data_IF_869866686781
#
_entry.id   IF_869866686781
#
_cell.length_a   1.000
_cell.length_b   1.000
_cell.length_c   1.000
_cell.angle_alpha   90.00
_cell.angle_beta   90.00
_cell.angle_gamma   90.00
#
_symmetry.space_group_name_H-M   'P 1'
#
loop_
_entity.id
_entity.type
_entity.pdbx_description
1 polymer ?
#
# COMPACT_ATOMS: atom_id res chain seq x y z
N UNK A 1 -6.78 -5.69 -12.80
CA UNK A 1 -6.22 -4.93 -13.86
C UNK A 1 -4.60 -4.77 -14.41
N UNK A 2 -4.54 -3.82 -13.73
CA UNK A 2 -2.58 -3.78 -13.47
C UNK A 2 -2.13 -5.00 -13.60
N UNK A 3 -1.97 -5.88 -13.01
CA UNK A 3 -1.36 -7.36 -13.21
C UNK A 3 -1.67 -7.93 -14.46
N UNK A 4 -2.96 -7.64 -15.03
CA UNK A 4 -3.24 -8.43 -16.30
C UNK A 4 -2.62 -7.71 -17.34
N UNK A 5 -2.03 -6.82 -17.69
CA UNK A 5 -1.27 -5.70 -18.44
C UNK A 5 0.28 -6.02 -18.63
N UNK A 6 0.31 -6.72 -17.11
CA UNK A 6 2.11 -6.77 -17.24
C UNK A 6 2.26 -8.21 -17.65
N UNK A 7 1.16 -9.28 -18.05
CA UNK A 7 1.36 -10.57 -18.47
C UNK A 7 1.60 -10.47 -20.18
N UNK A 8 0.63 -9.66 -20.59
CA UNK A 8 0.58 -9.69 -21.90
C UNK A 8 2.11 -9.28 -22.79
N UNK A 9 2.62 -8.20 -22.00
CA UNK A 9 3.69 -7.30 -22.38
C UNK A 9 5.30 -8.11 -22.52
N UNK A 10 5.51 -9.12 -21.99
CA UNK A 10 6.97 -9.49 -21.62
C UNK A 10 6.94 -11.03 -21.86
N UNK A 11 6.04 -12.17 -22.61
CA UNK A 11 6.11 -13.47 -23.13
C UNK A 11 7.22 -13.71 -22.23
N UNK A 12 7.46 -13.80 -21.34
CA UNK A 12 9.01 -14.39 -20.29
C UNK A 12 8.52 -13.57 -18.80
N UNK A 13 8.45 -14.50 -17.95
CA UNK A 13 8.63 -13.96 -16.32
C UNK A 13 9.15 -12.97 -16.25
N UNK A 14 8.99 -11.63 -16.05
CA UNK A 14 9.80 -10.42 -15.73
C UNK A 14 10.48 -10.59 -14.24
N UNK A 15 11.66 -10.73 -14.09
CA UNK A 15 12.61 -10.42 -12.65
C UNK A 15 11.44 -9.69 -11.82
N UNK A 16 12.13 -9.95 -10.45
CA UNK A 16 11.06 -9.29 -9.37
C UNK A 16 11.24 -7.70 -9.13
N UNK A 17 12.49 -7.39 -9.71
CA UNK A 17 13.26 -5.87 -10.22
C UNK A 17 12.78 -4.81 -11.21
N UNK A 18 12.16 -5.84 -12.49
CA UNK A 18 11.63 -5.63 -13.83
C UNK A 18 10.22 -5.01 -13.23
N UNK A 19 9.64 -5.96 -12.31
CA UNK A 19 8.04 -6.16 -12.10
C UNK A 19 7.98 -4.83 -10.78
N UNK A 20 8.67 -4.76 -10.21
CA UNK A 20 8.48 -3.93 -9.29
C UNK A 20 8.82 -2.34 -10.29
N UNK A 21 9.86 -2.08 -11.02
CA UNK A 21 10.46 -1.00 -11.67
C UNK A 21 8.71 -0.62 -12.46
N UNK A 22 8.29 -1.71 -12.57
CA UNK A 22 6.72 -1.22 -13.42
C UNK A 22 5.93 -1.02 -12.37
N UNK A 23 5.56 -1.85 -11.41
CA UNK A 23 4.77 -1.34 -10.45
C UNK A 23 4.83 0.10 -10.27
N UNK A 24 6.34 0.52 -10.10
CA UNK A 24 6.53 1.78 -9.35
C UNK A 24 6.16 2.88 -10.65
N UNK A 25 6.39 2.91 -11.65
CA UNK A 25 6.18 3.50 -13.23
C UNK A 25 4.59 3.72 -12.54
N UNK A 26 3.71 2.78 -12.60
CA UNK A 26 2.29 2.83 -12.62
C UNK A 26 2.10 3.72 -11.79
N UNK A 27 2.48 3.22 -10.31
CA UNK A 27 1.52 4.26 -9.49
C UNK A 27 2.04 5.42 -9.80
N UNK A 28 3.70 5.86 -10.25
CA UNK A 28 3.79 7.39 -10.26
C UNK A 28 2.99 7.98 -11.29
N UNK A 29 3.01 7.13 -12.57
CA UNK A 29 1.80 7.74 -13.41
C UNK A 29 0.41 8.16 -13.21
N UNK A 30 -0.28 7.22 -12.21
CA UNK A 30 -1.37 7.37 -11.28
C UNK A 30 -1.56 9.02 -10.43
N UNK A 31 -0.46 8.73 -9.22
CA UNK A 31 -0.18 9.57 -8.54
C UNK A 31 0.11 11.24 -9.48
N UNK A 32 0.73 11.40 -10.72
CA UNK A 32 0.78 12.51 -11.55
C UNK A 32 -0.61 13.01 -12.05
N UNK A 33 -1.28 11.94 -11.95
CA UNK A 33 -2.73 12.25 -11.93
C UNK A 33 -4.09 12.91 -10.93
N UNK A 34 -3.47 12.49 -9.90
CA UNK A 34 -3.78 13.09 -8.19
C UNK A 34 -3.70 14.26 -8.01
N UNK A 35 -4.34 15.24 -7.60
CA UNK A 35 -4.90 16.02 -6.63
C UNK A 35 -3.05 16.23 -5.55
N UNK A 36 -2.47 17.05 -5.15
CA UNK A 36 -1.94 16.67 -3.63
C UNK A 36 -2.32 16.23 -2.34
N UNK A 37 -3.64 17.48 -2.47
CA UNK A 37 -4.59 16.89 -1.31
C UNK A 37 -5.12 15.76 -0.87
N UNK A 38 -5.58 14.99 -2.59
CA UNK A 38 -5.76 13.94 -2.44
C UNK A 38 -5.25 12.76 -2.08
N UNK A 39 -3.57 12.91 -2.49
CA UNK A 39 -2.71 12.12 -1.92
C UNK A 39 -2.20 12.11 -0.42
N UNK A 40 -2.70 13.40 0.04
CA UNK A 40 -2.16 13.36 1.74
C UNK A 40 -3.52 12.92 2.14
N UNK A 41 -4.47 12.52 1.82
CA UNK A 41 -5.62 11.71 3.26
C UNK A 41 -5.25 11.11 3.70
N UNK A 42 -5.41 10.23 5.22
CA UNK A 42 -4.86 9.38 5.41
C UNK A 42 -6.16 8.48 4.64
N UNK A 43 -6.88 8.84 3.99
CA UNK A 43 -7.77 7.61 3.12
C UNK A 43 -6.86 6.98 1.98
N UNK A 44 -5.84 7.44 1.18
CA UNK A 44 -5.36 7.38 0.60
C UNK A 44 -3.67 6.64 0.90
N UNK A 45 -3.56 6.44 2.40
CA UNK A 45 -2.64 5.99 2.84
C UNK A 45 -2.80 4.18 2.62
N UNK A 46 -1.64 3.98 1.67
CA UNK A 46 -1.14 2.46 1.64
C UNK A 46 0.08 2.14 1.54
N UNK A 47 0.49 1.18 2.69
CA UNK A 47 1.66 -0.02 2.82
C UNK A 47 1.96 -0.60 2.04
N UNK A 48 1.00 -0.95 0.73
CA UNK A 48 1.69 -1.27 -0.39
C UNK A 48 2.17 -0.47 -1.60
N UNK A 49 1.89 0.97 -1.40
CA UNK A 49 2.75 1.57 -1.92
C UNK A 49 3.89 2.51 -1.60
N UNK A 50 4.09 2.29 -0.51
CA UNK A 50 5.01 2.29 0.64
C UNK A 50 6.25 1.23 0.42
N UNK A 51 5.71 0.35 0.05
CA UNK A 51 6.18 -1.05 -0.50
C UNK A 51 7.02 -1.08 -1.30
N UNK A 52 6.24 -0.73 -2.69
CA UNK A 52 6.92 -0.78 -3.77
C UNK A 52 7.91 0.16 -4.57
N UNK A 53 7.65 1.23 -3.29
CA UNK A 53 8.25 2.81 -3.66
C UNK A 53 9.47 2.53 -2.87
N UNK A 54 9.87 1.36 -1.70
CA UNK A 54 10.69 1.48 -0.57
C UNK A 54 12.22 1.12 -1.00
N UNK A 55 12.68 0.78 -2.77
CA UNK A 55 13.80 0.53 -3.12
C UNK A 55 14.24 1.85 -3.98
N UNK A 56 15.23 2.78 -3.20
CA UNK A 56 15.11 3.61 -3.84
C UNK A 56 16.06 3.93 -4.86
N UNK A 57 16.97 2.98 -5.54
CA UNK A 57 17.29 2.67 -6.86
C UNK A 57 16.21 2.49 -7.85
N UNK A 58 15.10 1.79 -7.53
CA UNK A 58 14.25 1.00 -8.46
C UNK A 58 13.31 2.36 -8.72
N UNK A 59 12.97 2.94 -7.61
CA UNK A 59 12.12 4.16 -7.22
C UNK A 59 12.51 5.38 -8.27
N UNK A 60 14.19 5.68 -8.20
CA UNK A 60 14.85 6.71 -9.03
C UNK A 60 14.52 6.34 -10.55
N UNK A 61 14.88 5.23 -10.54
CA UNK A 61 14.50 4.71 -12.64
C UNK A 61 13.49 4.55 -12.91
N UNK A 62 12.66 4.13 -11.96
CA UNK A 62 10.60 4.69 -12.61
C UNK A 62 10.94 5.93 -12.71
N UNK A 63 11.29 6.73 -11.84
CA UNK A 63 10.95 8.71 -12.28
C UNK A 63 11.44 9.33 -13.31
N UNK A 64 12.49 8.83 -13.35
CA UNK A 64 13.64 9.32 -15.21
C UNK A 64 13.20 8.74 -16.14
N UNK A 65 12.71 7.64 -16.16
CA UNK A 65 11.71 6.85 -17.43
C UNK A 65 10.88 7.47 -18.14
N UNK A 66 11.40 7.89 -19.39
CA UNK A 66 9.97 8.81 -20.35
C UNK A 66 8.98 7.97 -19.76
N UNK A 67 7.77 8.65 -20.19
CA UNK A 67 6.15 7.85 -19.88
C UNK A 67 5.82 7.14 -21.38
N UNK A 68 5.88 5.81 -21.14
CA UNK A 68 5.87 5.21 -22.43
C UNK A 68 4.97 5.84 -23.40
N UNK A 69 4.97 5.85 -24.56
CA UNK A 69 4.51 6.73 -25.31
C UNK A 69 2.68 5.91 -26.00
N UNK A 70 1.99 6.86 -26.25
CA UNK A 70 0.64 6.40 -26.20
C UNK A 70 0.01 5.25 -26.83
N UNK A 71 1.25 4.33 -27.30
CA UNK A 71 0.43 3.39 -28.56
C UNK A 71 0.92 2.22 -27.62
N UNK A 72 1.65 2.04 -26.55
CA UNK A 72 1.84 0.71 -25.38
C UNK A 72 0.25 0.54 -24.38
N UNK A 73 -0.04 1.84 -23.87
CA UNK A 73 -0.94 1.62 -22.78
C UNK A 73 -2.18 0.97 -23.52
N UNK A 74 -2.33 -0.30 -22.61
CA UNK A 74 -3.08 -0.95 -22.38
C UNK A 74 -4.22 0.09 -20.99
N UNK A 75 -3.46 0.96 -20.68
CA UNK A 75 -4.60 2.16 -19.65
C UNK A 75 -5.02 3.43 -20.71
N UNK A 76 -4.82 3.47 -22.24
CA UNK A 76 -5.59 4.14 -23.04
C UNK A 76 -6.93 4.17 -22.78
N UNK A 77 -7.83 3.37 -21.84
CA UNK A 77 -8.79 3.20 -21.61
C UNK A 77 -9.16 3.46 -20.02
N UNK A 78 -9.05 4.62 -19.44
CA UNK A 78 -9.11 4.83 -18.13
C UNK A 78 -9.98 6.24 -18.07
N UNK A 79 -11.21 6.72 -18.37
CA UNK A 79 -11.81 7.95 -17.78
C UNK A 79 -12.80 7.50 -16.43
N UNK A 80 -12.57 6.61 -15.77
CA UNK A 80 -13.16 6.29 -15.03
C UNK A 80 -13.16 6.44 -13.50
N UNK A 81 -11.97 6.91 -13.04
CA UNK A 81 -11.43 7.61 -11.90
C UNK A 81 -11.61 8.90 -11.82
N UNK A 82 -12.92 9.99 -11.24
CA UNK A 82 -12.13 11.10 -10.95
C UNK A 82 -11.08 11.75 -10.21
N UNK A 83 -10.35 12.42 -10.87
CA UNK A 83 -8.78 12.55 -10.47
C UNK A 83 -9.03 13.69 -9.06
N UNK A 84 -10.42 13.76 -8.31
CA UNK A 84 -9.88 14.05 -6.98
C UNK A 84 -10.00 12.76 -5.95
N UNK A 85 -10.05 11.55 -6.46
CA UNK A 85 -9.54 10.49 -5.75
C UNK A 85 -8.18 9.66 -5.61
N UNK A 86 -7.47 9.35 -5.00
CA UNK A 86 -6.09 8.49 -4.97
C UNK A 86 -6.43 7.26 -5.33
N UNK A 87 -5.94 6.66 -5.99
CA UNK A 87 -6.29 5.17 -6.38
C UNK A 87 -5.86 4.06 -5.17
N UNK A 88 -5.39 4.45 -4.39
CA UNK A 88 -4.94 3.89 -2.84
C UNK A 88 -6.22 3.99 -1.94
N UNK A 89 -7.30 5.52 -1.83
CA UNK A 89 -7.96 5.41 -1.29
C UNK A 89 -8.71 4.04 -0.97
N UNK A 90 -9.31 3.96 0.81
CA UNK A 90 -9.92 3.04 1.27
C UNK A 90 -8.92 1.43 1.00
N UNK A 91 -7.83 1.29 0.38
CA UNK A 91 -6.81 0.00 0.26
C UNK A 91 -7.28 -0.79 1.22
N UNK A 92 -7.93 -2.11 1.01
CA UNK A 92 -8.31 -3.41 1.94
C UNK A 92 -6.74 -3.65 2.74
N UNK A 93 -5.61 -3.91 2.00
CA UNK A 93 -4.36 -4.30 2.78
C UNK A 93 -3.67 -3.04 3.68
N UNK A 94 -3.74 -1.92 3.42
CA UNK A 94 -4.01 -1.09 4.33
C UNK A 94 -4.89 -1.50 5.92
N UNK A 95 -6.17 -1.39 5.50
CA UNK A 95 -6.97 -1.75 6.59
C UNK A 95 -6.73 -2.83 7.19
N UNK A 96 -6.45 -4.11 6.41
CA UNK A 96 -6.32 -5.13 7.54
C UNK A 96 -5.17 -5.09 8.71
N UNK A 97 -3.76 -4.76 7.76
CA UNK A 97 -2.82 -3.93 8.69
C UNK A 97 -3.18 -3.47 9.75
N UNK A 98 -3.89 -2.12 9.53
CA UNK A 98 -4.59 -1.22 10.27
C UNK A 98 -5.22 -2.02 11.75
N UNK A 99 -6.02 -2.77 11.07
CA UNK A 99 -7.12 -3.89 12.21
C UNK A 99 -6.46 -4.76 13.06
N UNK A 100 -5.44 -5.17 12.79
CA UNK A 100 -4.28 -5.99 13.35
C UNK A 100 -3.42 -5.03 14.15
N UNK A 101 -2.78 -4.04 13.85
CA UNK A 101 -2.25 -3.31 15.33
C UNK A 101 -3.12 -2.76 15.88
N UNK A 102 -4.77 -2.35 15.46
CA UNK A 102 -5.76 -1.79 16.63
C UNK A 102 -5.83 -3.15 17.45
N UNK A 103 -5.91 -4.84 17.25
CA UNK A 103 -7.05 -5.64 18.15
C UNK A 103 -5.87 -5.86 19.32
N UNK A 104 -4.05 -5.81 18.30
CA UNK A 104 -2.81 -5.81 19.12
C UNK A 104 -3.14 -4.80 20.00
N UNK A 105 -3.41 -3.69 19.97
CA UNK A 105 -3.31 -2.44 20.90
C UNK A 105 -4.30 -2.62 21.93
N UNK A 106 -6.19 -2.96 21.74
CA UNK A 106 -6.58 -3.39 22.72
C UNK A 106 -6.21 -4.06 23.58
N UNK A 107 -5.79 -5.09 23.42
CA UNK A 107 -5.37 -6.30 23.71
C UNK A 107 -4.16 -5.84 24.68
N UNK A 108 -3.37 -4.81 25.06
CA UNK A 108 -2.50 -4.14 25.66
C UNK A 108 -0.64 -4.66 24.70
N UNK A 109 -0.89 -4.85 23.84
CA UNK A 109 0.49 -5.19 23.23
C UNK A 109 0.58 -3.55 22.04
N UNK A 110 0.92 -2.85 23.09
CA UNK A 110 1.66 -1.39 22.44
C UNK A 110 3.07 -1.59 21.73
N UNK A 111 3.21 -1.96 21.68
CA UNK A 111 5.22 -2.41 20.60
C UNK A 111 5.11 -3.87 19.53
N UNK A 112 4.94 -3.40 18.42
CA UNK A 112 4.68 -4.48 17.77
C UNK A 112 6.06 -4.57 16.68
N UNK A 113 7.11 -5.80 17.03
CA UNK A 113 8.32 -6.20 15.99
C UNK A 113 7.83 -6.05 14.32
N UNK A 114 8.74 -5.74 13.82
CA UNK A 114 8.84 -5.65 12.40
C UNK A 114 8.45 -6.76 12.00
N UNK A 115 9.05 -7.93 12.36
CA UNK A 115 8.64 -9.41 11.54
C UNK A 115 7.28 -9.69 12.02
N UNK A 116 7.00 -8.94 13.09
CA UNK A 116 5.13 -9.18 13.35
C UNK A 116 4.28 -8.60 12.36
N UNK A 117 4.78 -7.33 12.22
CA UNK A 117 3.99 -6.30 10.88
C UNK A 117 4.13 -6.73 9.65
N UNK A 118 5.70 -7.79 9.61
CA UNK A 118 5.57 -8.17 8.40
C UNK A 118 5.06 -9.75 7.62
N UNK A 119 4.75 -10.66 8.76
CA UNK A 119 3.98 -10.95 9.42
C UNK A 119 2.38 -11.26 8.87
N UNK A 120 1.85 -10.27 9.60
CA UNK A 120 0.69 -9.65 9.35
C UNK A 120 0.51 -9.28 7.70
N UNK A 121 1.35 -8.38 7.49
CA UNK A 121 1.25 -7.94 6.48
C UNK A 121 1.29 -9.15 4.79
N UNK A 122 1.91 -10.20 5.09
CA UNK A 122 2.02 -11.94 4.30
C UNK A 122 0.61 -12.03 4.89
N UNK A 123 -0.11 -12.44 5.99
CA UNK A 123 -1.79 -12.62 5.92
C UNK A 123 -2.58 -11.59 4.69
N UNK A 124 -2.35 -10.13 5.75
CA UNK A 124 -3.68 -9.55 4.73
C UNK A 124 -3.24 -9.73 3.35
N UNK A 125 -1.99 -10.16 2.42
CA UNK A 125 -2.25 -10.47 0.94
C UNK A 125 -2.88 -11.34 0.66
N UNK A 126 -2.55 -12.75 1.56
CA UNK A 126 -3.28 -13.70 1.20
C UNK A 126 -4.67 -13.72 2.02
N UNK A 127 -5.28 -13.34 2.51
CA UNK A 127 -6.53 -13.13 3.23
C UNK A 127 -7.70 -12.08 1.69
N UNK A 128 -6.90 -10.93 2.00
CA UNK A 128 -7.78 -9.78 0.58
C UNK A 128 -7.15 -10.21 -0.74
N UNK A 129 -6.24 -11.36 -1.70
CA UNK A 129 -6.51 -11.81 -2.41
C UNK A 129 -7.55 -12.83 -2.79
N UNK A 130 -7.51 -13.59 -1.42
CA UNK A 130 -9.19 -14.98 -1.59
C UNK A 130 -10.22 -13.76 -1.48
N UNK A 131 -10.92 -12.77 -1.42
CA UNK A 131 -11.79 -11.94 -1.34
C UNK A 131 -12.18 -11.33 -2.97
N UNK A 132 -11.29 -11.11 -3.74
CA UNK A 132 -10.97 -11.03 -5.27
C UNK A 132 -11.81 -12.24 -5.78
N UNK A 133 -12.88 -11.77 -6.74
CA UNK A 133 -13.64 -12.56 -7.52
C UNK A 133 -12.60 -13.15 -9.07
N UNK A 134 -11.26 -12.34 -8.82
CA UNK A 134 -9.84 -12.71 -9.85
C UNK A 134 -8.82 -12.62 -8.70
N UNK A 135 -8.70 -13.91 -8.42
CA UNK A 135 -6.99 -13.67 -7.20
C UNK A 135 -6.37 -13.05 -8.15
N UNK A 136 -5.40 -12.55 -7.47
CA UNK A 136 -3.87 -11.73 -7.90
C UNK A 136 -3.14 -13.18 -9.21
N UNK A 137 -2.59 -13.41 -9.86
CA UNK A 137 -1.75 -14.95 -10.27
C UNK A 137 -0.83 -15.03 -8.79
N UNK A 138 -0.82 -16.25 -9.12
CA UNK A 138 -0.08 -16.90 -7.92
C UNK A 138 2.16 -15.86 -8.13
N UNK A 139 2.34 -15.79 -9.44
CA UNK A 139 3.36 -14.72 -9.42
C UNK A 139 3.22 -13.18 -8.81
N UNK A 140 2.16 -12.94 -8.76
CA UNK A 140 1.99 -11.30 -7.74
C UNK A 140 1.66 -11.91 -6.62
N UNK A 141 1.30 -12.50 -5.65
CA UNK A 141 1.21 -12.86 -4.48
C UNK A 141 2.29 -13.33 -4.19
N UNK A 142 3.10 -14.60 -4.82
CA UNK A 142 4.72 -14.43 -4.12
C UNK A 142 5.42 -13.22 -4.30
N UNK A 143 5.14 -12.54 -5.04
CA UNK A 143 6.50 -11.15 -5.18
C UNK A 143 5.82 -10.58 -4.09
N UNK A 144 4.66 -10.31 -4.25
CA UNK A 144 3.89 -9.05 -2.93
C UNK A 144 4.83 -9.49 -1.17
N UNK A 145 4.79 -11.04 -1.19
CA UNK A 145 5.19 -11.79 0.19
C UNK A 145 6.97 -11.73 0.35
N UNK A 146 7.44 -12.05 -1.24
CA UNK A 146 8.91 -11.62 -1.34
C UNK A 146 9.61 -10.47 -0.56
N UNK A 147 8.72 -9.28 -1.59
CA UNK A 147 9.20 -7.88 -1.31
C UNK A 147 8.83 -7.42 0.28
N UNK A 148 7.72 -8.01 0.58
CA UNK A 148 7.56 -7.74 2.08
C UNK A 148 8.22 -7.87 2.92
N UNK A 149 8.78 -9.37 3.03
CA UNK A 149 10.39 -10.04 4.07
C UNK A 149 11.13 -9.73 3.40
N UNK A 150 11.42 -8.82 2.32
CA UNK A 150 13.38 -8.47 1.87
C UNK A 150 13.62 -7.27 2.49
N UNK A 151 12.74 -6.40 2.83
CA UNK A 151 12.97 -4.89 3.67
C UNK A 151 12.04 -4.38 4.82
N UNK A 152 12.34 -3.70 6.18
CA UNK A 152 11.63 -3.08 6.69
C UNK A 152 11.58 -1.60 6.32
N UNK A 153 12.07 -1.28 5.25
CA UNK A 153 12.21 0.38 5.43
C UNK A 153 10.60 1.02 4.86
N UNK A 154 9.71 0.34 4.19
CA UNK A 154 8.49 0.47 4.41
C UNK A 154 7.92 0.62 5.44
N UNK A 155 8.12 -0.55 6.66
CA UNK A 155 7.41 -0.09 7.51
C UNK A 155 7.73 0.90 8.64
N UNK A 156 8.33 1.86 8.23
CA UNK A 156 8.73 3.19 8.81
C UNK A 156 7.84 4.15 8.71
N UNK A 157 7.13 4.75 7.16
CA UNK A 157 5.98 5.13 6.94
C UNK A 157 4.67 4.64 7.58
N UNK A 158 4.54 3.47 7.66
CA UNK A 158 3.65 2.59 8.24
C UNK A 158 2.93 2.69 9.46
N UNK A 159 4.78 2.84 10.66
CA UNK A 159 4.53 2.74 12.05
C UNK A 159 4.23 4.31 11.98
N UNK A 160 4.68 5.49 11.10
CA UNK A 160 4.69 6.86 11.58
C UNK A 160 3.04 6.85 11.60
N UNK A 161 2.39 6.29 10.60
CA UNK A 161 0.97 6.80 10.55
C UNK A 161 0.31 6.14 11.49
N UNK A 162 0.56 5.08 11.74
CA UNK A 162 0.24 4.20 13.47
C UNK A 162 0.54 5.21 14.47
N UNK A 163 1.67 5.85 14.93
CA UNK A 163 1.99 6.66 16.23
C UNK A 163 1.21 7.68 15.74
N UNK A 164 0.90 8.16 14.65
CA UNK A 164 0.11 9.46 15.00
C UNK A 164 -1.46 9.07 15.16
N UNK A 165 -1.71 7.70 15.13
CA UNK A 165 -3.06 7.24 15.08
C UNK A 165 -3.29 7.00 16.63
N UNK A 166 -2.31 6.25 17.37
CA UNK A 166 -1.85 5.69 18.82
C UNK A 166 -2.30 7.11 19.46
N UNK A 167 -1.61 7.93 19.45
CA UNK A 167 -1.27 9.58 20.06
C UNK A 167 -3.12 9.68 20.11
N UNK A 168 -3.71 10.44 18.70
CA UNK A 168 -5.03 10.48 18.56
C UNK A 168 -6.25 9.53 19.50
N UNK A 169 -5.75 7.93 19.37
CA UNK A 169 -6.68 7.29 20.32
C UNK A 169 -6.59 7.50 21.48
N UNK A 170 -5.43 7.67 21.99
CA UNK A 170 -5.09 8.16 23.76
C UNK A 170 -5.56 9.07 24.10
N UNK A 171 -5.28 10.36 23.32
CA UNK A 171 -5.51 11.59 23.75
C UNK A 171 -7.36 12.00 23.43
N UNK A 172 -7.79 10.89 22.93
CA UNK A 172 -9.53 10.55 22.88
C UNK A 172 -10.04 10.06 23.83
N UNK A 173 -9.45 9.04 24.41
CA UNK A 173 -9.51 8.52 25.72
C UNK A 173 -9.27 8.79 27.11
N UNK A 174 -8.35 9.87 27.08
CA UNK A 174 -8.41 10.69 28.38
C UNK A 174 -9.20 11.98 28.16
N UNK A 175 -9.28 11.81 27.13
CA UNK A 175 -10.84 13.33 27.35
C UNK A 175 -11.79 12.58 28.00
N UNK A 176 -12.69 11.26 27.58
CA UNK A 176 -13.52 9.98 27.62
C UNK A 176 -13.88 10.23 29.27
N UNK A 177 -12.41 10.10 30.11
CA UNK A 177 -12.50 9.68 31.71
C UNK A 177 -12.50 10.86 32.03
N UNK A 178 -11.87 12.34 31.74
CA UNK A 178 -12.38 13.40 32.21
C UNK A 178 -13.16 13.79 32.50
N UNK A 179 -14.36 14.01 31.17
CA UNK A 179 -16.27 13.83 31.07
C UNK A 179 -16.66 12.89 31.90
N UNK A 180 -15.98 11.48 32.52
CA UNK A 180 -17.07 11.19 33.19
C UNK A 180 -16.40 11.18 34.72
N UNK A 181 -15.22 11.82 34.75
CA UNK A 181 -14.93 12.02 36.39
C UNK A 181 -15.52 13.28 36.96
N UNK A 182 -16.00 13.94 36.58
CA UNK A 182 -16.93 15.46 36.37
C UNK A 182 -18.26 15.34 36.86
N UNK A 183 -19.01 14.61 36.87
CA UNK A 183 -20.27 14.03 37.25
C UNK A 183 -20.45 13.61 38.29
#
# INVERSE_FOLDING_TARGET
MVFAILQDQYGLIPSDDQFQLETCRIIFSLDSLTSEEALERDSAASWLRDLVTSNPEISQRAKLAPVRRENESAFSSRSMLPRATSYFEGCPLEYELRRFVRQAWASGRMDLTDSELQDAACTAILEVDARFAMPLSTFVAKWLVKVSMSSTTWLQKFKQRMGALKLRVLAAGLQLERDTTQK
#
